data_IF_482117326614
#
_entry.id   IF_482117326614
#
_cell.length_a   1.000
_cell.length_b   1.000
_cell.length_c   1.000
_cell.angle_alpha   90.00
_cell.angle_beta   90.00
_cell.angle_gamma   90.00
#
_symmetry.space_group_name_H-M   'P 1'
#
loop_
_entity.id
_entity.type
_entity.pdbx_description
1 polymer ?
#
# COMPACT_ATOMS: atom_id res chain seq x y z
N UNK A 1 -42.01 48.13 -4.75
CA UNK A 1 -43.26 47.73 -4.00
C UNK A 1 -42.71 46.93 -3.33
N UNK A 2 -41.78 46.33 -2.23
CA UNK A 2 -40.58 45.59 -1.71
C UNK A 2 -40.99 44.29 -1.50
N UNK A 3 -40.24 43.28 -2.27
CA UNK A 3 -40.12 41.77 -1.95
C UNK A 3 -40.98 41.60 -0.68
N UNK A 4 -41.08 42.30 0.22
CA UNK A 4 -41.75 42.17 1.75
C UNK A 4 -43.63 41.45 1.49
N UNK A 5 -44.18 42.08 0.68
CA UNK A 5 -45.43 41.51 0.37
C UNK A 5 -45.77 39.99 -0.20
N UNK A 6 -44.92 39.11 -0.53
CA UNK A 6 -44.61 37.98 -0.90
C UNK A 6 -45.00 37.25 0.07
N UNK A 7 -44.35 37.21 0.89
CA UNK A 7 -43.94 36.33 2.19
C UNK A 7 -45.58 36.45 3.28
N UNK A 8 -45.71 37.48 2.86
CA UNK A 8 -47.67 37.09 3.58
C UNK A 8 -48.58 35.82 3.33
N UNK A 9 -47.78 35.05 2.24
CA UNK A 9 -48.39 34.05 1.90
C UNK A 9 -48.54 33.12 2.76
N UNK A 10 -49.57 32.33 3.41
CA UNK A 10 -49.12 31.06 4.67
C UNK A 10 -48.60 31.02 5.77
N UNK A 11 -48.80 32.53 6.47
CA UNK A 11 -49.83 32.32 7.44
C UNK A 11 -50.59 30.68 8.29
N UNK A 12 -50.25 30.76 9.84
CA UNK A 12 -51.05 30.29 10.28
C UNK A 12 -51.37 28.26 9.77
N UNK A 13 -50.51 27.38 10.86
CA UNK A 13 -51.16 26.62 11.21
C UNK A 13 -50.22 26.16 13.08
N UNK A 14 -50.86 27.26 14.00
CA UNK A 14 -50.60 26.79 15.10
C UNK A 14 -52.04 26.26 15.65
N UNK A 15 -51.39 24.84 16.63
CA UNK A 15 -52.50 24.84 17.46
C UNK A 15 -54.00 24.67 16.82
N UNK A 16 -54.68 23.25 16.89
CA UNK A 16 -54.49 22.47 18.48
C UNK A 16 -54.84 21.22 18.72
N UNK A 17 -54.57 20.48 19.73
CA UNK A 17 -55.78 19.08 20.00
C UNK A 17 -54.37 17.76 20.23
N UNK A 18 -53.98 17.57 21.46
CA UNK A 18 -54.51 16.19 22.07
C UNK A 18 -54.55 14.84 21.32
N UNK A 19 -53.48 14.23 20.88
CA UNK A 19 -53.59 12.78 21.12
C UNK A 19 -52.89 11.98 22.31
N UNK A 20 -53.47 11.95 23.43
CA UNK A 20 -53.08 11.31 24.51
C UNK A 20 -52.88 9.77 24.49
N UNK A 21 -51.30 9.34 25.01
CA UNK A 21 -52.13 7.58 25.08
C UNK A 21 -52.32 6.69 24.95
N UNK A 22 -51.48 6.17 23.90
CA UNK A 22 -51.68 4.78 22.82
C UNK A 22 -50.38 4.63 22.57
N UNK A 23 -49.03 3.67 23.45
CA UNK A 23 -49.17 2.86 23.76
C UNK A 23 -48.29 2.55 25.05
N UNK A 24 -48.11 2.23 26.37
CA UNK A 24 -47.28 1.60 26.82
C UNK A 24 -47.05 0.49 26.78
N UNK A 25 -46.05 -0.27 26.53
CA UNK A 25 -45.45 -1.20 26.25
C UNK A 25 -44.24 -2.23 25.08
N UNK A 26 -42.61 -1.65 25.64
CA UNK A 26 -41.68 -2.17 25.85
C UNK A 26 -40.75 -2.20 26.65
N UNK A 27 -40.53 -2.17 27.88
CA UNK A 27 -39.72 -2.16 28.64
C UNK A 27 -38.26 -3.10 28.14
N UNK A 28 -37.51 -3.37 28.00
CA UNK A 28 -36.22 -4.10 27.89
C UNK A 28 -35.96 -4.66 26.36
N UNK A 29 -35.19 -4.05 25.96
CA UNK A 29 -33.93 -4.92 26.41
C UNK A 29 -32.52 -3.84 25.92
N UNK A 30 -31.90 -2.60 26.44
CA UNK A 30 -30.71 -2.63 26.06
C UNK A 30 -30.06 -3.80 26.22
N UNK A 31 -29.61 -4.40 25.02
CA UNK A 31 -28.57 -5.09 24.87
C UNK A 31 -27.35 -4.39 24.52
N UNK A 32 -26.18 -3.93 25.53
CA UNK A 32 -24.95 -3.41 25.21
C UNK A 32 -24.04 -4.68 24.35
N UNK A 33 -24.52 -4.67 22.86
CA UNK A 33 -23.37 -5.79 22.23
C UNK A 33 -21.98 -5.13 22.23
N UNK A 34 -20.94 -5.82 22.45
CA UNK A 34 -19.45 -5.64 22.30
C UNK A 34 -19.40 -4.91 20.93
N UNK A 35 -18.83 -3.50 21.08
CA UNK A 35 -18.41 -2.49 20.08
C UNK A 35 -17.03 -3.53 19.44
N UNK A 36 -17.09 -4.16 18.50
CA UNK A 36 -16.31 -5.14 18.11
C UNK A 36 -15.37 -3.95 17.62
N UNK A 37 -14.51 -2.92 17.76
CA UNK A 37 -13.40 -2.34 17.60
C UNK A 37 -12.79 -3.28 16.74
N UNK A 38 -12.90 -3.21 15.00
CA UNK A 38 -12.25 -3.72 14.58
C UNK A 38 -11.13 -2.74 14.37
N UNK A 39 -9.70 -3.45 14.91
CA UNK A 39 -8.58 -2.64 14.81
C UNK A 39 -8.69 -2.75 13.34
N UNK A 40 -8.32 -2.03 12.79
CA UNK A 40 -8.28 -2.62 11.14
C UNK A 40 -6.57 -2.26 10.91
N UNK A 41 -5.91 -3.13 10.96
CA UNK A 41 -4.25 -3.95 11.37
C UNK A 41 -4.32 -3.78 9.76
N UNK A 42 -4.01 -2.79 9.19
CA UNK A 42 -3.29 -2.59 7.27
C UNK A 42 -1.56 -2.45 7.36
N UNK A 43 -1.14 -2.29 8.81
CA UNK A 43 0.28 -1.82 9.21
C UNK A 43 1.02 -3.67 9.45
N UNK A 44 0.51 -4.46 9.45
CA UNK A 44 1.50 -6.16 9.19
C UNK A 44 1.97 -6.10 7.65
N UNK A 45 2.70 -5.62 7.52
CA UNK A 45 3.44 -5.97 6.45
C UNK A 45 3.47 -7.55 6.32
N UNK A 46 3.38 -8.19 5.45
CA UNK A 46 3.97 -10.00 5.63
C UNK A 46 5.36 -9.95 5.84
N UNK A 47 5.80 -11.15 6.80
CA UNK A 47 7.63 -11.24 7.11
C UNK A 47 7.58 -11.22 5.63
N UNK A 48 8.82 -10.45 5.77
CA UNK A 48 10.28 -10.60 4.75
C UNK A 48 10.58 -11.88 4.53
N UNK A 49 9.84 -12.69 3.52
CA UNK A 49 10.63 -14.62 3.12
C UNK A 49 11.28 -13.74 2.24
N UNK A 50 12.18 -14.87 1.81
CA UNK A 50 13.27 -14.93 0.40
C UNK A 50 12.60 -15.17 -0.69
N UNK A 51 10.72 -15.54 -0.88
CA UNK A 51 10.43 -15.46 -2.13
C UNK A 51 10.14 -13.87 -2.29
N UNK A 52 9.69 -13.58 -1.39
CA UNK A 52 8.81 -11.84 -1.38
C UNK A 52 10.23 -10.99 -2.03
N UNK A 53 11.51 -10.93 -1.08
CA UNK A 53 12.86 -10.31 -2.10
C UNK A 53 12.72 -10.56 -3.16
N UNK A 54 12.92 -11.80 -3.50
CA UNK A 54 13.40 -12.05 -5.17
C UNK A 54 11.86 -11.36 -5.87
N UNK A 55 10.87 -11.55 -5.63
CA UNK A 55 9.21 -11.30 -6.24
C UNK A 55 9.63 -9.79 -6.34
N UNK A 56 9.89 -9.30 -5.37
CA UNK A 56 10.44 -7.53 -5.41
C UNK A 56 11.33 -7.13 -6.07
N UNK A 57 12.14 -7.92 -6.46
CA UNK A 57 13.60 -7.43 -6.97
C UNK A 57 12.85 -7.78 -8.43
N UNK A 58 12.71 -8.42 -8.88
CA UNK A 58 12.16 -9.00 -9.97
C UNK A 58 11.05 -7.97 -10.69
N UNK A 59 10.12 -7.42 -9.52
CA UNK A 59 9.26 -6.36 -10.06
C UNK A 59 9.62 -5.22 -10.34
N UNK A 60 11.31 -4.62 -9.38
CA UNK A 60 11.46 -3.25 -9.75
C UNK A 60 12.74 -3.41 -11.41
N UNK A 61 13.06 -4.76 -11.44
CA UNK A 61 13.24 -5.08 -12.76
C UNK A 61 12.87 -4.89 -14.01
N UNK A 62 11.75 -5.70 -13.58
CA UNK A 62 10.31 -5.28 -14.54
C UNK A 62 10.24 -3.99 -15.19
N UNK A 63 10.08 -2.98 -13.99
CA UNK A 63 9.47 -1.62 -14.37
C UNK A 63 10.55 -0.95 -15.23
N UNK A 64 12.16 -1.19 -15.25
CA UNK A 64 12.60 -0.56 -15.88
C UNK A 64 12.71 -0.77 -17.44
N UNK A 65 12.05 0.20 -17.81
CA UNK A 65 12.18 0.28 -19.48
C UNK A 65 13.18 -0.29 -20.52
N UNK A 66 14.84 -0.67 -19.95
CA UNK A 66 15.63 -0.97 -20.99
C UNK A 66 15.17 -2.35 -20.77
N UNK A 67 14.66 -3.39 -19.98
CA UNK A 67 14.58 -4.49 -19.73
C UNK A 67 13.23 -4.50 -20.33
N UNK A 68 13.90 -5.85 -20.99
CA UNK A 68 12.42 -7.29 -21.44
C UNK A 68 11.95 -7.89 -20.24
N UNK A 69 11.31 -7.90 -20.24
CA UNK A 69 10.30 -8.54 -19.29
C UNK A 69 10.76 -10.37 -19.49
N UNK A 70 10.63 -10.67 -20.95
CA UNK A 70 10.47 -11.75 -21.17
C UNK A 70 11.92 -12.69 -21.34
N UNK A 71 12.92 -11.51 -21.40
CA UNK A 71 14.72 -11.79 -21.45
C UNK A 71 15.03 -11.93 -19.65
N UNK A 72 14.17 -11.16 -19.14
CA UNK A 72 14.66 -11.25 -17.21
C UNK A 72 14.78 -12.64 -17.02
N UNK A 73 15.97 -13.07 -16.36
CA UNK A 73 15.92 -14.01 -15.70
C UNK A 73 16.63 -13.87 -14.44
N UNK A 74 16.51 -14.84 -13.36
CA UNK A 74 17.33 -14.68 -12.01
C UNK A 74 18.43 -14.62 -12.27
N UNK A 75 18.79 -15.58 -13.29
CA UNK A 75 20.40 -15.80 -13.40
C UNK A 75 20.86 -15.01 -14.79
N UNK A 76 20.13 -14.33 -14.84
CA UNK A 76 20.65 -13.35 -16.57
C UNK A 76 21.58 -12.34 -16.07
N UNK A 77 22.79 -12.54 -16.34
CA UNK A 77 23.67 -10.78 -16.59
C UNK A 77 23.25 -9.85 -17.78
N UNK A 78 23.34 -8.95 -16.28
CA UNK A 78 22.70 -7.35 -16.70
C UNK A 78 23.72 -7.06 -18.05
N UNK A 79 24.98 -7.14 -17.58
CA UNK A 79 25.57 -6.60 -19.28
C UNK A 79 25.62 -7.97 -20.38
N UNK A 80 25.77 -8.52 -19.88
CA UNK A 80 26.26 -9.72 -21.05
C UNK A 80 24.76 -10.43 -22.11
N UNK A 81 23.48 -10.23 -21.03
CA UNK A 81 22.31 -10.46 -21.26
C UNK A 81 21.04 -9.81 -21.19
N UNK A 82 21.05 -8.65 -20.96
CA UNK A 82 20.11 -7.79 -21.29
C UNK A 82 20.50 -6.74 -21.58
N UNK A 83 22.10 -6.48 -22.01
CA UNK A 83 22.95 -5.55 -22.62
C UNK A 83 22.79 -4.03 -22.07
N UNK A 84 22.84 -3.87 -21.15
CA UNK A 84 22.70 -2.94 -20.02
C UNK A 84 23.89 -2.41 -20.29
N UNK A 85 24.28 -0.61 -19.69
CA UNK A 85 25.49 -0.51 -19.25
C UNK A 85 25.54 -0.39 -18.13
N UNK A 86 27.29 0.27 -18.03
CA UNK A 86 27.67 0.68 -16.48
C UNK A 86 26.58 1.56 -15.98
N UNK A 87 26.29 2.78 -16.76
CA UNK A 87 25.76 3.57 -15.65
C UNK A 87 24.02 2.95 -15.23
N UNK A 88 23.39 2.02 -16.30
CA UNK A 88 21.95 1.69 -16.15
C UNK A 88 22.18 0.67 -14.68
N UNK A 89 23.56 0.05 -14.65
CA UNK A 89 23.96 -0.91 -13.45
C UNK A 89 23.64 0.00 -12.10
N UNK A 90 23.74 1.02 -12.09
CA UNK A 90 24.32 2.27 -11.07
C UNK A 90 22.46 2.88 -10.99
N UNK A 91 21.93 2.96 -11.99
CA UNK A 91 20.86 2.95 -11.55
C UNK A 91 19.96 1.85 -11.08
N UNK A 92 19.75 0.71 -11.69
CA UNK A 92 19.05 -0.37 -10.77
C UNK A 92 19.44 -0.60 -8.95
N UNK A 93 20.70 -0.38 -8.92
CA UNK A 93 21.45 -0.56 -7.91
C UNK A 93 20.64 0.66 -6.69
N UNK A 94 20.54 1.71 -7.58
CA UNK A 94 19.97 2.77 -6.47
C UNK A 94 17.92 2.74 -6.29
N UNK A 95 17.52 1.91 -7.35
CA UNK A 95 16.27 1.71 -7.03
C UNK A 95 16.09 1.14 -6.09
N UNK A 96 17.25 -0.17 -5.98
CA UNK A 96 16.51 -1.84 -4.81
C UNK A 96 17.24 -0.76 -3.70
N UNK A 97 18.25 0.21 -3.60
CA UNK A 97 18.74 1.00 -1.84
C UNK A 97 17.04 1.54 -1.88
N UNK A 98 16.46 2.13 -2.42
CA UNK A 98 15.49 3.04 -2.15
C UNK A 98 14.16 2.26 -1.86
N UNK A 99 14.14 0.89 -2.33
CA UNK A 99 12.70 0.08 -1.99
C UNK A 99 12.63 -0.70 -1.16
N UNK A 100 14.25 -1.21 -0.60
CA UNK A 100 14.37 -1.69 0.89
C UNK A 100 14.77 -0.69 1.79
N UNK A 101 15.46 0.09 1.51
CA UNK A 101 15.93 1.04 2.59
C UNK A 101 16.93 0.85 3.29
N UNK A 102 18.04 0.70 1.90
CA UNK A 102 19.35 0.18 2.61
C UNK A 102 20.64 0.78 1.97
N UNK A 103 21.60 0.72 2.34
CA UNK A 103 22.54 1.76 1.60
C UNK A 103 24.43 0.50 1.06
N UNK A 104 24.09 0.14 -0.43
CA UNK A 104 24.87 -0.87 -0.89
C UNK A 104 26.36 0.07 -1.37
N UNK A 105 27.73 -0.09 -0.55
CA UNK A 105 28.58 0.61 -0.97
C UNK A 105 29.20 0.22 -2.23
N UNK A 106 29.43 1.36 -3.27
CA UNK A 106 30.10 1.40 -4.48
C UNK A 106 30.85 -0.47 -4.86
N UNK A 107 31.96 -0.70 -4.19
CA UNK A 107 32.73 -1.70 -3.72
C UNK A 107 31.90 -2.75 -3.75
N UNK A 108 30.41 -3.25 -3.27
CA UNK A 108 29.73 -4.55 -3.59
C UNK A 108 28.92 -4.09 -4.58
N UNK A 109 28.69 -3.13 -4.88
CA UNK A 109 27.67 -2.39 -6.04
C UNK A 109 28.02 -3.16 -7.42
N UNK A 110 29.38 -2.86 -7.47
CA UNK A 110 30.16 -3.58 -8.80
C UNK A 110 30.34 -5.07 -9.24
N UNK A 111 30.20 -5.72 -7.65
CA UNK A 111 30.19 -7.45 -7.94
C UNK A 111 28.48 -7.54 -8.72
N UNK A 112 27.85 -7.32 -8.22
CA UNK A 112 26.11 -7.40 -8.28
C UNK A 112 26.22 -6.92 -9.75
N UNK A 113 26.47 -8.21 -10.58
CA UNK A 113 26.56 -8.92 -12.26
C UNK A 113 24.56 -9.32 -12.32
N UNK A 114 24.32 -9.71 -11.50
CA UNK A 114 22.80 -10.90 -11.61
C UNK A 114 22.16 -10.45 -10.59
N UNK A 115 20.47 -10.53 -11.14
CA UNK A 115 19.76 -10.31 -9.91
C UNK A 115 19.48 -11.17 -9.28
N UNK A 116 19.84 -12.50 -8.93
CA UNK A 116 20.39 -13.13 -7.96
C UNK A 116 21.38 -12.80 -6.53
N UNK A 117 22.12 -12.31 -6.92
CA UNK A 117 23.54 -11.87 -6.39
C UNK A 117 22.67 -10.89 -5.49
N UNK A 118 22.01 -9.85 -6.10
CA UNK A 118 21.11 -8.67 -5.50
C UNK A 118 20.32 -9.42 -4.09
N UNK A 119 19.12 -10.84 -4.50
CA UNK A 119 18.77 -11.44 -3.59
C UNK A 119 19.55 -11.73 -2.85
N UNK A 120 20.26 -12.50 -2.75
CA UNK A 120 21.48 -12.92 -1.91
C UNK A 120 21.87 -12.35 -1.09
N UNK A 121 22.34 -10.73 -1.71
CA UNK A 121 23.23 -9.64 -0.81
C UNK A 121 21.96 -8.84 0.28
N UNK A 122 20.61 -9.01 -0.46
CA UNK A 122 19.42 -8.28 0.60
C UNK A 122 19.04 -9.09 1.63
N UNK A 123 18.90 -10.42 1.49
CA UNK A 123 18.59 -11.58 2.39
C UNK A 123 19.34 -11.79 3.39
N UNK A 124 20.82 -11.21 3.20
CA UNK A 124 21.96 -11.59 4.41
C UNK A 124 21.87 -9.96 4.88
N UNK A 125 21.60 -8.89 4.38
CA UNK A 125 21.88 -8.16 5.03
C UNK A 125 20.61 -7.79 6.02
N UNK A 126 19.73 -8.60 6.22
CA UNK A 126 18.63 -8.09 6.44
C UNK A 126 18.01 -9.02 7.39
N UNK A 127 19.01 -10.42 7.91
CA UNK A 127 19.04 -11.16 8.56
C UNK A 127 18.09 -12.44 8.41
N UNK A 128 17.80 -12.54 7.17
CA UNK A 128 16.16 -12.90 6.87
C UNK A 128 16.72 -14.87 6.30
N UNK A 129 17.02 -14.84 6.88
CA UNK A 129 17.64 -16.54 7.60
C UNK A 129 16.51 -17.42 8.08
N UNK A 130 15.30 -18.09 7.41
CA UNK A 130 14.66 -19.32 8.02
C UNK A 130 15.08 -19.44 9.21
#
# INVERSE_FOLDING_TARGET
MNLLKAMQLMRARMEVSAAAAYFLSVASYWVPGPVLRWGRSYSDLPPLTLEGIRDRVLYVLKLYDKIDPEKLSVNSHFMKDLGLDSLDQVEIIMAMEDEFGFEIPDTDAEKLMCPQEIVDYIADKKDVYE
#
